data_IF_499296766326
#
_entry.id   IF_499296766326
#
_cell.length_a   1.000
_cell.length_b   1.000
_cell.length_c   1.000
_cell.angle_alpha   90.00
_cell.angle_beta   90.00
_cell.angle_gamma   90.00
#
_symmetry.space_group_name_H-M   'P 1'
#
loop_
_entity.id
_entity.type
_entity.pdbx_description
1 polymer ?
#
# COMPACT_ATOMS: atom_id res chain seq x y z
N UNK A 1 19.89 12.51 16.04
CA UNK A 1 18.99 12.47 17.24
C UNK A 1 17.52 13.00 17.23
N UNK A 2 17.12 12.90 16.48
CA UNK A 2 15.59 13.88 16.42
C UNK A 2 14.52 12.99 16.21
N UNK A 3 14.77 11.54 14.60
CA UNK A 3 13.90 10.63 14.54
C UNK A 3 13.31 9.68 15.94
N UNK A 4 13.95 9.29 16.84
CA UNK A 4 13.77 8.04 17.30
C UNK A 4 12.95 8.79 18.48
N UNK A 5 13.36 10.02 18.70
CA UNK A 5 11.71 10.62 20.20
C UNK A 5 10.72 11.00 19.35
N UNK A 6 10.66 10.73 17.98
CA UNK A 6 9.71 11.32 16.93
C UNK A 6 8.41 10.23 16.91
N UNK A 7 9.12 8.83 16.72
CA UNK A 7 9.37 7.18 16.89
C UNK A 7 8.35 6.77 18.02
N UNK A 8 8.81 7.39 18.90
CA UNK A 8 8.01 7.11 20.40
C UNK A 8 6.91 7.74 20.74
N UNK A 9 6.59 9.50 20.14
CA UNK A 9 5.23 9.83 20.53
C UNK A 9 4.30 9.73 19.40
N UNK A 10 4.66 8.92 18.36
CA UNK A 10 3.29 8.64 17.73
C UNK A 10 2.07 8.49 18.49
N UNK A 11 0.97 8.91 18.32
CA UNK A 11 -0.36 8.65 19.23
C UNK A 11 -0.60 7.49 19.11
N UNK A 12 -1.27 6.75 17.43
CA UNK A 12 -1.41 5.53 17.59
C UNK A 12 -0.17 4.23 18.11
N UNK A 13 0.90 4.55 17.50
CA UNK A 13 1.99 3.75 18.72
C UNK A 13 2.53 3.75 20.25
N UNK A 14 1.30 5.08 20.90
CA UNK A 14 0.83 4.66 22.04
C UNK A 14 0.05 4.20 22.42
N UNK A 15 -1.24 4.02 21.44
CA UNK A 15 -2.15 3.51 22.14
C UNK A 15 -1.98 2.12 22.19
N UNK A 16 -1.41 1.79 20.69
CA UNK A 16 -1.14 0.41 20.55
C UNK A 16 -0.43 -0.54 22.04
N UNK A 17 0.95 0.05 22.24
CA UNK A 17 1.50 0.00 23.27
C UNK A 17 0.52 -0.14 24.68
N UNK A 18 -0.59 0.63 25.01
CA UNK A 18 -1.31 0.75 26.03
C UNK A 18 -3.08 -0.55 25.64
N UNK A 19 -3.05 -0.56 24.73
CA UNK A 19 -3.95 -1.89 24.38
C UNK A 19 -3.04 -3.23 24.68
N UNK A 20 -1.97 -3.47 24.16
CA UNK A 20 -0.64 -4.25 24.71
C UNK A 20 -0.99 -4.81 25.90
N UNK A 21 -0.84 -3.29 26.42
CA UNK A 21 -0.21 -3.53 28.28
C UNK A 21 -1.39 -4.34 29.00
N UNK A 22 -2.99 -3.45 28.53
CA UNK A 22 -3.83 -3.96 29.32
C UNK A 22 -4.39 -5.37 28.89
N UNK A 23 -4.15 -6.04 27.82
CA UNK A 23 -4.10 -7.18 27.29
C UNK A 23 -3.41 -8.19 28.30
N UNK A 24 -2.02 -7.88 28.42
CA UNK A 24 -1.23 -8.52 29.19
C UNK A 24 -1.62 -8.55 31.00
N UNK A 25 -1.85 -7.63 31.44
CA UNK A 25 -3.11 -7.43 32.40
C UNK A 25 -4.32 -8.48 32.92
N UNK A 26 -5.22 -8.15 32.11
CA UNK A 26 -6.41 -9.02 31.58
C UNK A 26 -5.79 -10.39 31.57
N UNK A 27 -4.68 -11.49 30.93
CA UNK A 27 -4.31 -12.79 31.20
C UNK A 27 -3.74 -12.72 31.90
N UNK A 28 -3.26 -11.67 32.89
CA UNK A 28 -2.44 -12.33 34.27
C UNK A 28 -4.00 -12.60 35.35
N UNK A 29 -4.92 -11.82 35.06
CA UNK A 29 -5.96 -12.12 35.88
C UNK A 29 -6.88 -13.11 35.70
N UNK A 30 -6.80 -13.58 34.32
CA UNK A 30 -7.21 -14.96 34.61
C UNK A 30 -6.54 -16.23 34.91
N UNK A 31 -5.49 -15.80 34.67
CA UNK A 31 -4.77 -16.97 35.43
C UNK A 31 -4.71 -16.61 37.44
N UNK A 32 -5.16 -15.89 37.66
CA UNK A 32 -5.00 -15.71 39.13
C UNK A 32 -6.86 -15.48 39.88
N UNK A 33 -7.66 -15.84 39.12
CA UNK A 33 -8.85 -15.65 39.34
C UNK A 33 -9.51 -16.63 38.35
N UNK A 34 -9.45 -17.98 38.66
CA UNK A 34 -10.09 -18.94 37.84
C UNK A 34 -11.67 -18.91 37.18
N UNK A 35 -12.27 -18.48 38.09
CA UNK A 35 -13.88 -18.17 38.55
C UNK A 35 -14.24 -17.27 36.90
N UNK A 36 -13.31 -16.38 36.86
CA UNK A 36 -13.50 -15.34 35.46
C UNK A 36 -12.19 -15.49 34.94
N UNK A 37 -11.93 -16.69 34.31
CA UNK A 37 -10.76 -16.65 33.37
C UNK A 37 -11.04 -16.48 31.95
N UNK A 38 -12.05 -17.39 31.89
CA UNK A 38 -12.58 -17.02 30.41
C UNK A 38 -13.12 -15.92 29.74
N UNK A 39 -13.82 -14.90 30.95
CA UNK A 39 -14.15 -13.58 30.94
C UNK A 39 -12.91 -12.76 30.65
N UNK A 40 -12.42 -12.53 31.50
CA UNK A 40 -10.88 -12.00 31.60
C UNK A 40 -9.97 -12.31 30.00
N UNK A 41 -10.29 -13.39 29.64
CA UNK A 41 -9.04 -14.02 28.98
C UNK A 41 -9.87 -13.81 27.53
N UNK A 42 -11.21 -13.56 27.52
CA UNK A 42 -11.83 -12.54 26.36
C UNK A 42 -11.50 -11.22 26.23
N UNK A 43 -11.24 -10.41 27.06
CA UNK A 43 -11.02 -8.87 27.13
C UNK A 43 -9.31 -8.98 26.61
N UNK A 44 -8.54 -9.88 26.98
CA UNK A 44 -7.15 -9.91 26.89
C UNK A 44 -7.38 -9.70 25.88
N UNK A 45 -7.76 -10.89 24.71
CA UNK A 45 -7.72 -11.04 23.03
C UNK A 45 -8.14 -9.87 22.77
N UNK A 46 -9.09 -9.34 23.15
CA UNK A 46 -10.01 -8.13 22.52
C UNK A 46 -8.46 -6.58 22.26
N UNK A 47 -8.42 -6.77 24.01
CA UNK A 47 -6.84 -6.07 23.69
C UNK A 47 -5.88 -6.22 23.06
N UNK A 48 -5.82 -7.13 22.76
CA UNK A 48 -4.41 -7.42 21.87
C UNK A 48 -4.98 -7.45 20.54
N UNK A 49 -6.25 -7.62 20.11
CA UNK A 49 -6.43 -7.29 18.67
C UNK A 49 -6.62 -5.54 18.37
N UNK A 50 -7.33 -4.75 19.39
CA UNK A 50 -7.05 -3.52 19.47
C UNK A 50 -5.85 -2.56 19.06
N UNK A 51 -4.70 -3.63 19.89
CA UNK A 51 -2.68 -3.19 19.86
C UNK A 51 -2.37 -3.43 18.70
N UNK A 52 -2.95 -4.30 17.68
CA UNK A 52 -2.68 -4.88 16.02
C UNK A 52 -3.29 -3.57 15.15
N UNK A 53 -4.91 -3.49 15.83
CA UNK A 53 -5.68 -2.14 14.68
C UNK A 53 -4.60 -1.04 15.18
N UNK A 54 -4.28 -0.81 16.21
CA UNK A 54 -3.35 0.68 16.54
C UNK A 54 -2.25 0.87 15.97
N UNK A 55 -1.62 -0.29 16.06
CA UNK A 55 0.27 -0.12 15.69
C UNK A 55 0.20 -1.93 14.90
N UNK A 56 -0.41 -2.29 13.81
CA UNK A 56 0.58 -3.90 13.22
C UNK A 56 1.31 -3.54 12.75
N UNK A 57 2.36 -2.64 12.67
CA UNK A 57 4.09 -2.47 12.61
C UNK A 57 4.66 -3.28 13.50
N UNK A 58 4.08 -2.60 15.03
CA UNK A 58 5.10 -3.53 16.24
C UNK A 58 4.60 -5.45 16.45
N UNK A 59 6.04 -5.72 16.01
CA UNK A 59 6.04 -7.22 15.65
C UNK A 59 5.26 -7.98 17.37
N UNK A 60 5.53 -6.99 18.29
CA UNK A 60 5.80 -7.82 19.93
C UNK A 60 3.66 -7.86 20.23
N UNK A 61 2.72 -6.93 19.03
CA UNK A 61 1.30 -6.85 19.11
C UNK A 61 0.97 -8.12 18.76
N UNK A 62 1.53 -9.29 17.46
CA UNK A 62 1.35 -9.77 16.97
C UNK A 62 1.96 -11.41 17.68
N UNK A 63 3.04 -11.14 18.38
CA UNK A 63 3.48 -12.32 19.42
C UNK A 63 2.44 -12.30 20.53
N UNK A 64 1.92 -11.21 21.47
CA UNK A 64 1.14 -11.32 22.14
C UNK A 64 -0.09 -12.21 21.60
N UNK A 65 -0.77 -11.30 20.69
CA UNK A 65 -1.74 -11.96 20.45
C UNK A 65 -1.91 -13.96 20.07
N UNK A 66 -1.08 -13.95 19.25
CA UNK A 66 -0.28 -16.01 19.36
C UNK A 66 0.17 -16.33 20.81
N UNK A 67 0.68 -15.71 21.33
CA UNK A 67 0.36 -16.08 22.95
C UNK A 67 -0.77 -16.49 23.08
N UNK A 68 -1.81 -15.46 23.27
CA UNK A 68 -3.14 -15.45 23.81
C UNK A 68 -4.06 -16.96 23.42
N UNK A 69 -3.68 -17.19 22.03
CA UNK A 69 -4.31 -18.33 20.79
C UNK A 69 -3.90 -19.18 21.46
N UNK A 70 -2.50 -19.68 21.83
CA UNK A 70 -1.99 -20.96 22.34
C UNK A 70 -2.70 -21.40 23.73
N UNK A 71 -2.58 -20.21 24.60
CA UNK A 71 -3.01 -20.22 26.09
C UNK A 71 -4.96 -20.41 25.78
N UNK A 72 -5.56 -20.11 24.64
CA UNK A 72 -6.93 -20.56 24.68
C UNK A 72 -7.13 -22.01 23.90
N UNK A 73 -5.84 -22.51 23.62
CA UNK A 73 -6.12 -23.52 22.86
C UNK A 73 -6.62 -23.33 21.58
N UNK A 74 -7.07 -22.07 21.25
CA UNK A 74 -7.34 -21.70 20.00
C UNK A 74 -6.44 -21.48 18.36
N UNK A 75 -6.26 -22.79 17.55
CA UNK A 75 -5.35 -23.45 16.67
C UNK A 75 -6.16 -22.71 15.83
N UNK A 76 -6.94 -22.38 15.44
CA UNK A 76 -7.71 -21.75 14.09
C UNK A 76 -7.28 -20.15 14.00
N UNK A 77 -7.44 -19.55 15.20
CA UNK A 77 -6.93 -18.03 15.60
C UNK A 77 -6.17 -18.21 15.45
N UNK A 78 -4.91 -18.89 16.20
CA UNK A 78 -3.60 -18.76 15.41
C UNK A 78 -3.29 -18.99 14.05
N UNK A 79 -3.83 -19.89 13.62
CA UNK A 79 -3.64 -20.37 11.84
C UNK A 79 -4.05 -18.57 11.33
N UNK A 80 -5.47 -17.96 11.60
CA UNK A 80 -5.57 -17.15 11.04
C UNK A 80 -4.68 -15.84 11.35
N UNK A 81 -4.47 -15.56 12.56
CA UNK A 81 -3.40 -14.69 12.80
C UNK A 81 -1.44 -14.77 12.34
N UNK A 82 -1.53 -16.23 11.30
CA UNK A 82 -0.66 -16.15 10.75
C UNK A 82 -0.50 -15.61 9.19
N UNK A 83 -2.42 -16.29 9.06
CA UNK A 83 -2.18 -15.86 7.02
C UNK A 83 -2.17 -14.37 7.43
N UNK A 84 -2.95 -13.69 8.49
CA UNK A 84 -3.11 -12.29 8.19
C UNK A 84 -1.34 -11.51 8.08
N UNK A 85 -0.95 -11.83 9.13
CA UNK A 85 0.68 -11.00 8.95
C UNK A 85 1.48 -11.78 7.19
N UNK A 86 1.06 -13.24 6.60
CA UNK A 86 1.32 -13.25 5.48
C UNK A 86 0.72 -12.73 4.61
N UNK A 87 -0.33 -12.38 4.61
CA UNK A 87 -0.66 -10.99 3.96
C UNK A 87 -0.30 -9.76 3.73
N UNK A 88 -0.13 -9.41 4.76
CA UNK A 88 0.63 -8.22 4.88
C UNK A 88 2.33 -8.07 4.36
N UNK A 89 3.06 -9.31 4.48
CA UNK A 89 4.13 -9.12 3.99
C UNK A 89 4.27 -9.79 2.50
N UNK A 90 2.95 -9.97 1.83
CA UNK A 90 2.70 -10.13 0.47
C UNK A 90 3.50 -11.51 0.66
N UNK A 91 3.03 -12.22 1.06
CA UNK A 91 3.44 -13.62 0.49
C UNK A 91 2.64 -14.68 -0.09
N UNK A 92 2.78 -15.38 -1.31
CA UNK A 92 1.83 -16.02 -2.35
C UNK A 92 1.16 -16.81 -1.62
N UNK A 93 -0.31 -16.46 -1.99
CA UNK A 93 -1.54 -17.66 -1.58
C UNK A 93 -1.45 -18.55 -1.48
N UNK A 94 -0.55 -19.11 -2.75
CA UNK A 94 0.03 -20.56 -2.92
C UNK A 94 0.63 -21.44 -1.93
N UNK A 95 1.13 -20.07 -0.96
CA UNK A 95 2.21 -20.99 0.37
C UNK A 95 1.35 -21.05 1.61
N UNK A 96 0.50 -20.37 1.56
CA UNK A 96 -0.72 -20.31 2.79
C UNK A 96 -1.70 -21.52 2.41
N UNK A 97 -1.92 -22.08 0.96
CA UNK A 97 -2.43 -23.48 1.18
C UNK A 97 -1.72 -24.55 1.68
N UNK A 98 0.08 -24.42 1.62
CA UNK A 98 0.78 -25.01 2.34
C UNK A 98 0.64 -25.35 3.94
N UNK A 99 -0.07 -24.39 4.27
CA UNK A 99 0.18 -24.61 5.84
C UNK A 99 -1.15 -25.80 6.40
N UNK A 100 -2.00 -26.62 5.51
CA UNK A 100 -3.11 -27.19 5.74
C UNK A 100 -2.73 -28.42 6.08
N UNK A 101 -3.14 -28.57 7.46
CA UNK A 101 -2.38 -29.80 8.50
C UNK A 101 -1.45 -29.54 9.30
N UNK A 102 -0.94 -28.31 9.54
CA UNK A 102 0.50 -28.44 10.58
C UNK A 102 -0.92 -27.88 11.84
N UNK A 103 -0.06 -28.68 13.09
CA UNK A 103 -0.61 -28.37 14.74
C UNK A 103 0.16 -26.98 14.81
N UNK A 104 -0.75 -26.17 14.50
CA UNK A 104 -0.52 -24.26 15.12
C UNK A 104 -0.26 -24.91 16.37
N UNK A 105 -0.81 -25.42 17.15
CA UNK A 105 -0.73 -25.34 18.93
C UNK A 105 0.75 -25.65 19.00
N UNK A 106 1.20 -26.20 18.68
CA UNK A 106 2.76 -26.63 18.65
C UNK A 106 3.68 -25.92 17.91
N UNK A 107 3.70 -25.52 16.62
CA UNK A 107 4.52 -24.83 15.88
C UNK A 107 4.50 -23.46 15.30
N UNK A 108 3.26 -22.68 15.69
CA UNK A 108 2.27 -22.02 15.42
C UNK A 108 3.51 -20.41 15.62
N UNK A 109 3.47 -20.43 16.84
CA UNK A 109 4.63 -19.41 17.24
C UNK A 109 5.79 -19.56 16.92
N UNK A 110 6.24 -20.48 16.51
CA UNK A 110 7.92 -20.86 15.94
C UNK A 110 7.50 -20.00 15.00
N UNK A 111 6.68 -20.26 13.77
CA UNK A 111 6.65 -19.96 12.59
C UNK A 111 6.53 -18.51 11.83
N UNK A 112 5.49 -17.63 13.35
CA UNK A 112 5.76 -16.35 13.43
C UNK A 112 6.48 -15.65 13.60
N UNK A 113 7.40 -16.54 14.25
CA UNK A 113 9.00 -15.98 15.03
C UNK A 113 9.86 -15.94 13.79
N UNK A 114 9.82 -17.27 12.90
CA UNK A 114 10.43 -17.60 12.01
C UNK A 114 10.24 -16.70 10.54
N UNK A 115 8.95 -16.14 10.25
CA UNK A 115 8.48 -14.90 9.28
C UNK A 115 9.22 -13.52 9.86
N UNK A 116 9.02 -13.40 10.92
CA UNK A 116 9.65 -11.93 11.25
C UNK A 116 11.23 -11.87 11.38
N UNK A 117 12.04 -13.08 11.58
CA UNK A 117 13.34 -13.20 11.68
C UNK A 117 13.58 -12.80 10.37
N UNK A 118 12.97 -13.72 9.34
CA UNK A 118 13.16 -13.62 7.95
C UNK A 118 12.68 -12.08 7.03
N UNK A 119 11.77 -11.69 7.39
CA UNK A 119 11.40 -10.72 6.93
C UNK A 119 10.17 -9.86 8.10
N UNK A 120 10.89 -9.05 8.39
CA UNK A 120 10.55 -7.95 9.61
C UNK A 120 9.65 -7.34 9.26
N UNK A 121 8.00 -6.60 10.00
CA UNK A 121 7.44 -5.90 9.71
C UNK A 121 8.01 -4.48 9.76
N UNK A 122 9.03 -4.27 11.06
CA UNK A 122 9.63 -2.76 10.76
C UNK A 122 11.00 -2.92 10.10
N UNK A 123 10.52 -1.24 9.22
CA UNK A 123 11.65 -1.13 8.13
C UNK A 123 12.92 -0.79 8.40
N UNK A 124 13.29 -0.98 9.46
CA UNK A 124 15.01 -0.28 9.97
C UNK A 124 15.44 -2.24 10.05
N UNK A 125 14.92 -2.87 10.76
CA UNK A 125 15.30 -3.98 11.05
C UNK A 125 15.03 -5.10 9.42
N UNK A 126 14.30 -5.13 8.68
CA UNK A 126 14.30 -5.23 7.46
C UNK A 126 15.43 -5.04 6.59
N UNK A 127 15.44 -3.73 6.57
CA UNK A 127 16.50 -3.25 5.68
C UNK A 127 18.20 -3.13 6.61
N UNK A 128 18.42 -3.53 7.83
CA UNK A 128 19.63 -3.68 8.55
C UNK A 128 19.57 -5.70 8.00
N UNK A 129 18.72 -6.04 7.99
CA UNK A 129 19.09 -7.65 7.59
C UNK A 129 19.41 -8.19 5.66
N UNK A 130 18.30 -7.11 5.11
CA UNK A 130 18.77 -7.30 3.52
C UNK A 130 19.81 -6.58 3.29
N UNK A 131 20.38 -5.31 3.85
CA UNK A 131 21.82 -4.92 3.40
C UNK A 131 22.94 -5.69 3.87
N UNK A 132 22.86 -6.55 4.87
CA UNK A 132 23.74 -7.60 5.66
C UNK A 132 23.69 -9.13 4.77
N UNK A 133 22.65 -9.56 5.29
CA UNK A 133 22.69 -11.09 4.75
C UNK A 133 22.18 -11.21 3.14
N UNK A 134 21.43 -10.89 2.81
CA UNK A 134 21.43 -11.07 0.97
C UNK A 134 21.43 -9.84 0.14
N UNK A 135 22.00 -8.63 0.22
CA UNK A 135 22.42 -8.26 -0.03
C UNK A 135 21.26 -7.31 -1.72
N UNK A 136 22.01 -7.87 -2.91
CA UNK A 136 21.38 -7.40 -4.21
C UNK A 136 20.55 -8.55 -4.70
N UNK A 137 20.39 -9.88 -4.16
CA UNK A 137 19.35 -11.15 -4.38
C UNK A 137 18.53 -10.64 -3.31
N UNK A 138 18.40 -10.06 -2.13
CA UNK A 138 17.00 -9.72 -1.41
C UNK A 138 16.64 -8.38 -1.85
N UNK A 139 17.41 -8.10 -2.62
CA UNK A 139 16.12 -6.31 -3.34
C UNK A 139 15.81 -6.77 -4.63
N UNK A 140 16.03 -8.53 -5.07
CA UNK A 140 15.29 -9.06 -5.83
C UNK A 140 14.47 -9.42 -5.92
N UNK A 141 13.98 -10.09 -4.67
CA UNK A 141 12.87 -10.99 -3.70
C UNK A 141 12.49 -10.37 -3.51
N UNK A 142 12.33 -9.04 -3.33
CA UNK A 142 11.77 -7.99 -2.49
C UNK A 142 10.93 -7.22 -3.55
N UNK A 143 11.80 -7.28 -4.82
CA UNK A 143 11.25 -6.01 -5.82
C UNK A 143 10.27 -7.43 -7.00
N UNK A 144 10.32 -8.32 -6.95
CA UNK A 144 9.91 -9.45 -7.29
C UNK A 144 8.23 -9.69 -6.56
N UNK A 145 8.14 -9.65 -5.08
CA UNK A 145 6.67 -9.84 -4.24
C UNK A 145 6.67 -8.39 -4.23
N UNK A 146 6.84 -6.92 -4.97
CA UNK A 146 6.20 -5.65 -4.83
C UNK A 146 5.17 -5.99 -6.42
N UNK A 147 5.94 -6.43 -7.20
CA UNK A 147 5.55 -7.10 -9.09
C UNK A 147 4.25 -7.51 -8.37
N UNK A 148 3.65 -8.36 -7.75
CA UNK A 148 2.91 -9.70 -7.85
C UNK A 148 2.26 -9.38 -6.58
N UNK A 149 2.59 -8.60 -5.71
CA UNK A 149 1.40 -8.33 -4.47
C UNK A 149 0.40 -7.22 -4.71
N UNK A 150 -0.70 -7.73 -4.42
CA UNK A 150 -2.54 -6.68 -4.65
C UNK A 150 -1.91 -5.57 -3.07
N UNK A 151 -1.59 -4.42 -2.98
CA UNK A 151 -1.29 -3.65 -2.68
C UNK A 151 -2.74 -2.84 -1.74
N UNK A 152 -3.86 -3.28 -2.34
CA UNK A 152 -5.34 -2.89 -2.18
C UNK A 152 -5.67 -3.51 -0.05
N UNK A 153 -4.71 -3.80 0.30
CA UNK A 153 -4.58 -3.70 1.52
C UNK A 153 -3.75 -2.60 2.18
N UNK A 154 -4.48 -2.03 3.20
CA UNK A 154 -3.63 -0.86 3.20
C UNK A 154 -2.34 -1.25 4.44
N UNK A 155 -2.62 -2.34 5.13
CA UNK A 155 -1.63 -2.48 5.82
C UNK A 155 -0.34 -2.88 4.68
N UNK A 156 -0.39 -3.74 4.01
CA UNK A 156 0.64 -4.27 3.51
C UNK A 156 1.00 -3.24 2.21
N UNK A 157 0.27 -2.04 2.07
CA UNK A 157 0.60 -0.70 1.18
C UNK A 157 1.74 0.00 1.84
N UNK A 158 1.52 0.25 3.37
CA UNK A 158 2.37 0.78 4.40
C UNK A 158 3.50 0.34 4.56
N UNK A 159 3.58 -1.28 4.76
CA UNK A 159 4.88 -1.99 4.75
C UNK A 159 5.96 -1.71 3.64
N UNK A 160 5.48 -2.37 2.73
CA UNK A 160 6.41 -1.66 1.15
C UNK A 160 6.76 -0.48 0.97
N UNK A 161 5.61 0.50 1.39
CA UNK A 161 5.91 1.61 1.24
C UNK A 161 7.27 2.23 2.03
N UNK A 162 7.15 2.00 3.43
CA UNK A 162 8.61 2.38 4.40
C UNK A 162 9.50 1.74 3.72
N UNK A 163 9.38 0.23 3.51
CA UNK A 163 10.70 -0.58 2.88
C UNK A 163 11.20 0.11 1.79
N UNK A 164 10.44 0.88 0.77
CA UNK A 164 10.84 1.37 -0.23
C UNK A 164 11.71 2.65 -0.27
N UNK A 165 11.10 3.41 1.05
CA UNK A 165 11.63 4.67 1.53
C UNK A 165 13.33 4.55 2.35
N UNK A 166 13.72 3.04 2.62
CA UNK A 166 14.91 2.63 3.00
C UNK A 166 15.24 2.41 1.31
N UNK A 167 15.12 1.90 0.75
CA UNK A 167 16.24 1.41 -0.67
C UNK A 167 16.27 2.52 -1.03
N UNK A 168 15.45 3.91 -1.22
CA UNK A 168 15.50 5.18 -1.70
C UNK A 168 16.52 5.34 -0.82
N UNK A 169 16.64 5.76 0.60
CA UNK A 169 17.54 6.54 0.68
C UNK A 169 18.97 5.86 1.59
N UNK A 170 19.16 4.13 1.11
CA UNK A 170 19.98 3.56 0.84
C UNK A 170 20.82 3.93 -0.76
N UNK A 171 19.77 4.78 -1.62
CA UNK A 171 20.91 4.90 -3.06
C UNK A 171 20.25 3.78 -4.09
N UNK A 172 19.29 3.20 -3.99
CA UNK A 172 18.74 2.60 -5.05
C UNK A 172 17.47 2.89 -5.45
N UNK A 173 17.78 4.08 -6.09
CA UNK A 173 16.71 5.16 -6.92
C UNK A 173 15.95 4.30 -7.89
N UNK A 174 16.68 3.78 -8.56
CA UNK A 174 15.79 3.11 -9.93
C UNK A 174 14.90 1.93 -9.38
N UNK A 175 15.29 1.05 -8.55
CA UNK A 175 14.50 -0.32 -7.96
C UNK A 175 13.08 0.92 -7.30
N UNK A 176 13.77 2.42 -6.77
CA UNK A 176 12.73 2.84 -6.11
C UNK A 176 11.75 3.45 -6.91
N UNK A 177 12.02 3.95 -8.26
CA UNK A 177 11.07 4.62 -9.48
C UNK A 177 10.20 3.13 -9.67
N UNK A 178 10.90 2.30 -9.93
CA UNK A 178 10.02 1.16 -10.53
C UNK A 178 8.94 0.53 -10.03
N UNK A 179 9.60 0.21 -8.51
CA UNK A 179 8.48 -0.10 -7.48
C UNK A 179 7.35 0.81 -6.96
N UNK A 180 7.66 2.20 -6.90
CA UNK A 180 6.73 3.33 -6.35
C UNK A 180 5.60 3.21 -7.24
N UNK A 181 5.37 2.85 -8.71
CA UNK A 181 4.49 2.53 -9.33
C UNK A 181 3.59 1.58 -9.50
N UNK A 182 4.35 0.72 -9.18
CA UNK A 182 3.25 -0.56 -8.09
C UNK A 182 2.15 0.12 -7.07
N UNK A 183 2.73 0.58 -6.34
CA UNK A 183 2.03 1.02 -5.36
C UNK A 183 1.33 2.31 -5.32
N UNK A 184 1.81 3.42 -6.19
CA UNK A 184 1.00 4.32 -6.65
C UNK A 184 -0.03 3.52 -7.65
N UNK A 185 0.01 2.83 -8.48
CA UNK A 185 -1.37 2.11 -8.97
C UNK A 185 -2.30 1.70 -8.31
N UNK A 186 -1.98 0.47 -6.91
CA UNK A 186 -3.27 0.40 -6.32
C UNK A 186 -3.54 1.56 -5.13
N UNK A 187 -2.25 2.40 -4.94
CA UNK A 187 -3.11 3.99 -3.90
C UNK A 187 -3.36 5.14 -4.58
N UNK A 188 -3.49 5.43 -5.80
CA UNK A 188 -3.50 7.06 -6.48
C UNK A 188 -3.30 8.21 -5.47
N UNK A 189 -4.37 7.86 -4.76
CA UNK A 189 -4.35 9.25 -3.50
C UNK A 189 -3.37 9.11 -2.73
N UNK A 190 -1.70 8.62 -2.74
CA UNK A 190 -0.83 8.90 -2.31
C UNK A 190 0.03 9.83 -2.73
N UNK A 191 -0.76 10.83 -2.51
CA UNK A 191 0.43 12.49 -2.74
C UNK A 191 1.45 12.41 -2.46
N UNK A 192 2.00 12.00 -1.17
CA UNK A 192 3.93 11.76 -1.03
C UNK A 192 3.88 11.09 -1.50
N UNK A 193 4.37 9.99 -1.87
CA UNK A 193 4.74 9.20 -2.80
C UNK A 193 4.62 10.26 -4.02
N UNK A 194 3.92 10.23 -4.38
CA UNK A 194 3.55 11.03 -6.00
C UNK A 194 4.68 12.07 -5.99
N UNK A 195 4.55 13.02 -4.70
CA UNK A 195 5.87 14.45 -4.33
C UNK A 195 6.99 13.28 -4.65
N UNK A 196 7.55 12.26 -4.07
CA UNK A 196 9.02 12.11 -3.77
C UNK A 196 9.27 11.47 -5.06
N UNK A 197 8.63 10.84 -5.84
CA UNK A 197 8.92 10.28 -7.52
C UNK A 197 9.03 11.83 -8.30
N UNK A 198 8.26 12.77 -7.81
CA UNK A 198 8.22 13.61 -9.26
C UNK A 198 9.66 14.60 -8.63
N UNK A 199 10.24 14.75 -7.15
CA UNK A 199 11.29 14.94 -7.05
C UNK A 199 12.41 14.34 -6.86
N UNK A 200 12.82 12.98 -7.83
CA UNK A 200 13.72 12.00 -8.26
C UNK A 200 13.76 12.22 -9.59
N UNK A 201 12.58 11.98 -10.09
CA UNK A 201 12.77 12.65 -11.80
C UNK A 201 12.93 14.13 -11.86
N UNK A 202 13.03 15.03 -11.71
CA UNK A 202 13.13 16.26 -11.36
C UNK A 202 14.77 16.04 -11.34
N UNK A 203 15.46 15.27 -10.22
CA UNK A 203 17.02 15.30 -10.24
C UNK A 203 17.79 14.38 -11.45
N UNK A 204 16.79 13.62 -12.35
CA UNK A 204 17.04 12.83 -13.19
C UNK A 204 17.27 13.53 -14.56
N UNK A 205 16.34 15.03 -14.50
CA UNK A 205 16.29 15.42 -15.39
C UNK A 205 15.07 14.71 -16.50
N UNK A 206 14.45 13.99 -15.63
CA UNK A 206 12.83 13.66 -16.55
C UNK A 206 12.07 14.14 -16.45
N UNK A 207 11.68 15.13 -17.15
CA UNK A 207 11.10 16.64 -17.09
C UNK A 207 9.84 16.23 -17.47
N UNK A 208 9.59 15.32 -18.33
CA UNK A 208 7.77 15.09 -18.59
C UNK A 208 7.28 13.94 -17.18
N UNK A 209 8.07 12.97 -17.07
CA UNK A 209 7.58 12.25 -15.83
C UNK A 209 7.52 13.11 -13.96
N UNK A 210 8.66 13.95 -14.13
CA UNK A 210 8.26 15.14 -12.89
C UNK A 210 7.26 15.78 -12.83
N UNK A 211 6.58 16.22 -14.86
CA UNK A 211 5.59 16.70 -14.46
C UNK A 211 4.10 16.24 -14.18
N UNK A 212 4.39 15.03 -14.95
CA UNK A 212 2.83 14.09 -14.28
C UNK A 212 2.85 14.11 -12.87
N UNK A 213 4.00 13.73 -12.42
CA UNK A 213 4.10 13.38 -10.71
C UNK A 213 3.38 14.39 -10.29
N UNK A 214 4.09 15.94 -10.38
CA UNK A 214 3.06 16.62 -9.87
C UNK A 214 1.80 17.68 -9.97
N UNK A 215 1.52 16.75 -11.45
CA UNK A 215 0.00 17.60 -11.70
C UNK A 215 -0.81 16.26 -10.82
N UNK A 216 -0.22 15.25 -10.67
CA UNK A 216 -0.78 14.22 -9.48
C UNK A 216 -1.30 14.64 -8.26
N UNK A 217 0.24 15.06 -7.79
CA UNK A 217 -0.08 15.94 -6.45
C UNK A 217 -0.67 17.18 -6.26
N UNK A 218 -0.98 17.83 -7.50
CA UNK A 218 -2.22 19.21 -7.24
C UNK A 218 -2.85 18.67 -7.48
N UNK A 219 -3.52 17.75 -8.38
CA UNK A 219 -5.15 17.62 -8.00
C UNK A 219 -5.64 17.11 -7.19
N UNK A 220 -4.81 15.74 -6.25
CA UNK A 220 -4.82 15.64 -5.11
C UNK A 220 -4.95 16.33 -4.19
N UNK A 221 -4.06 17.50 -3.99
CA UNK A 221 -3.74 18.57 -2.94
C UNK A 221 -3.53 19.97 -3.81
N UNK A 222 -4.71 20.81 -4.26
CA UNK A 222 -4.81 21.89 -5.04
C UNK A 222 -4.12 23.15 -4.40
N UNK A 223 -4.12 23.40 -2.49
CA UNK A 223 -3.18 24.18 -2.00
C UNK A 223 -1.70 23.59 -2.06
N UNK A 224 -1.20 22.68 -2.69
CA UNK A 224 0.40 21.90 -3.10
C UNK A 224 0.76 22.58 -4.03
N UNK A 225 1.50 24.06 -4.19
CA UNK A 225 1.84 24.52 -5.79
C UNK A 225 3.62 23.97 -6.10
N UNK A 226 3.46 22.80 -6.33
CA UNK A 226 4.73 22.02 -6.52
C UNK A 226 4.79 22.18 -7.80
N UNK A 227 4.05 21.63 -8.81
CA UNK A 227 3.94 22.11 -9.69
C UNK A 227 4.36 22.91 -10.56
N UNK A 228 3.78 24.37 -9.81
CA UNK A 228 3.80 25.79 -10.30
C UNK A 228 5.39 25.99 -9.96
N UNK A 229 5.40 25.55 -9.05
CA UNK A 229 7.14 25.93 -8.92
C UNK A 229 8.05 25.46 -9.27
N UNK A 230 7.73 23.98 -9.91
CA UNK A 230 8.45 23.33 -11.04
C UNK A 230 8.60 23.70 -12.09
N UNK A 231 7.31 24.58 -12.60
CA UNK A 231 7.49 25.50 -13.82
C UNK A 231 8.38 26.78 -13.84
N UNK A 232 8.19 27.20 -12.98
CA UNK A 232 9.31 28.60 -12.10
C UNK A 232 10.37 27.97 -12.30
N UNK A 233 10.74 27.27 -11.96
CA UNK A 233 12.53 26.47 -12.20
C UNK A 233 12.91 25.72 -13.70
N UNK A 234 12.17 25.49 -14.07
CA UNK A 234 11.99 25.33 -15.69
C UNK A 234 11.99 26.65 -16.66
N UNK A 235 11.24 27.38 -16.55
CA UNK A 235 11.34 28.56 -17.16
C UNK A 235 12.26 29.48 -16.99
N UNK A 236 12.93 29.43 -15.51
CA UNK A 236 14.19 30.15 -15.05
C UNK A 236 15.04 29.91 -15.40
N UNK A 237 15.46 28.36 -15.90
CA UNK A 237 16.53 27.94 -16.21
C UNK A 237 16.82 27.65 -18.03
N UNK A 238 15.71 28.52 -18.65
CA UNK A 238 15.54 28.80 -19.93
C UNK A 238 15.75 30.29 -20.15
N UNK A 239 16.63 31.23 -19.23
CA UNK A 239 16.13 32.93 -19.49
C UNK A 239 17.95 33.19 -20.30
N UNK A 240 18.48 31.73 -21.19
CA UNK A 240 19.31 31.99 -21.61
C UNK A 240 19.13 31.62 -23.50
N UNK A 241 19.90 32.34 -24.51
CA UNK A 241 19.60 33.21 -25.58
C UNK A 241 19.16 31.92 -26.42
N UNK A 242 19.47 30.65 -26.20
CA UNK A 242 18.85 29.76 -27.29
C UNK A 242 18.03 28.58 -27.15
N UNK A 243 17.77 28.78 -25.71
CA UNK A 243 16.12 27.54 -25.11
C UNK A 243 14.92 27.91 -25.66
N UNK A 244 14.28 26.87 -26.42
CA UNK A 244 13.17 26.97 -26.97
C UNK A 244 11.95 26.33 -25.29
N UNK A 245 11.07 27.41 -25.16
CA UNK A 245 10.13 27.39 -23.61
C UNK A 245 9.58 25.98 -23.72
N UNK A 246 10.09 25.00 -22.72
CA UNK A 246 8.71 23.66 -22.55
C UNK A 246 7.57 24.43 -22.24
N UNK A 247 7.09 22.97 -23.26
CA UNK A 247 5.37 23.50 -23.49
C UNK A 247 4.64 22.05 -22.73
N UNK A 248 4.88 21.44 -22.06
CA UNK A 248 4.39 20.41 -21.19
C UNK A 248 4.55 18.83 -21.66
N UNK A 249 4.53 18.21 -20.94
CA UNK A 249 4.21 16.24 -21.66
C UNK A 249 3.34 16.99 -23.07
N UNK A 250 3.43 15.84 -23.96
CA UNK A 250 2.10 15.61 -25.00
C UNK A 250 1.47 14.97 -24.22
N UNK A 251 0.07 14.83 -25.47
CA UNK A 251 -1.28 14.56 -24.92
C UNK A 251 -0.33 12.71 -25.01
N UNK A 252 -0.09 12.42 -25.84
CA UNK A 252 -0.03 11.18 -26.15
C UNK A 252 0.87 10.40 -24.61
N UNK A 253 1.61 11.59 -24.54
CA UNK A 253 2.89 10.91 -23.11
C UNK A 253 1.60 10.91 -21.89
N UNK A 254 0.88 12.25 -21.68
CA UNK A 254 0.19 11.70 -20.45
C UNK A 254 -0.76 10.73 -20.26
N UNK A 255 -1.32 10.26 -21.73
CA UNK A 255 -2.27 8.87 -22.21
C UNK A 255 -1.37 7.78 -21.65
N UNK A 256 -0.33 8.03 -22.20
CA UNK A 256 0.66 6.59 -21.69
C UNK A 256 1.20 6.28 -20.79
N UNK A 257 1.15 7.43 -20.42
CA UNK A 257 1.73 7.52 -18.25
C UNK A 257 0.59 6.76 -17.71
N UNK A 258 -0.49 7.25 -17.82
CA UNK A 258 -2.06 6.81 -17.14
C UNK A 258 -2.02 5.23 -17.51
N UNK A 259 -2.23 5.10 -19.20
CA UNK A 259 -2.44 4.23 -19.44
C UNK A 259 -1.44 2.83 -18.78
N UNK A 260 -0.40 3.40 -18.66
CA UNK A 260 0.73 2.15 -18.00
C UNK A 260 0.58 1.97 -16.23
N UNK A 261 0.11 3.49 -15.57
CA UNK A 261 -0.66 2.89 -14.27
C UNK A 261 -1.54 2.25 -14.43
N UNK A 262 -2.62 2.22 -15.51
CA UNK A 262 -3.56 1.58 -15.19
C UNK A 262 -3.35 -0.12 -15.61
N UNK A 263 -2.55 -0.26 -16.40
CA UNK A 263 -2.12 -1.53 -16.43
C UNK A 263 -1.28 -2.94 -14.91
N UNK A 264 -1.27 -1.90 -14.44
CA UNK A 264 -0.02 -2.26 -13.53
C UNK A 264 -1.49 -2.67 -12.40
N UNK A 265 -2.63 -1.74 -12.44
CA UNK A 265 -3.60 -2.93 -11.77
C UNK A 265 -4.56 -3.70 -11.96
N UNK A 266 -4.51 -4.30 -13.77
CA UNK A 266 -5.18 -5.05 -13.95
C UNK A 266 -4.22 -6.42 -14.00
N UNK A 267 -2.58 -6.28 -13.89
CA UNK A 267 -1.97 -7.54 -13.89
C UNK A 267 -2.17 -8.19 -12.26
N UNK A 268 -2.66 -7.92 -11.49
CA UNK A 268 -2.57 -8.58 -9.82
C UNK A 268 -4.61 -8.52 -9.65
N UNK A 269 -5.54 -8.26 -10.46
CA UNK A 269 -6.91 -8.80 -10.26
C UNK A 269 -6.88 -10.03 -11.05
N UNK A 270 -7.68 -10.91 -10.53
CA UNK A 270 -7.29 -12.38 -10.56
C UNK A 270 -8.35 -12.55 -11.83
N UNK A 271 -7.87 -13.05 -12.72
CA UNK A 271 -8.40 -13.48 -14.06
C UNK A 271 -10.09 -13.00 -14.17
N UNK A 272 -10.67 -11.29 -14.54
CA UNK A 272 -12.23 -11.49 -14.89
C UNK A 272 -12.94 -12.71 -15.33
N UNK A 273 -13.70 -13.13 -14.79
CA UNK A 273 -14.64 -14.41 -15.31
C UNK A 273 -14.89 -13.37 -17.02
N UNK A 274 -14.45 -14.26 -18.07
CA UNK A 274 -14.77 -13.29 -19.56
C UNK A 274 -16.52 -12.72 -19.02
N UNK A 275 -16.19 -11.18 -19.82
CA UNK A 275 -17.39 -10.49 -19.57
C UNK A 275 -18.43 -11.27 -20.51
N UNK A 276 -19.46 -12.08 -20.42
CA UNK A 276 -20.16 -12.73 -21.05
C UNK A 276 -20.63 -11.56 -21.99
N UNK A 277 -21.16 -11.54 -23.12
CA UNK A 277 -21.65 -10.47 -24.03
C UNK A 277 -22.93 -10.39 -23.61
N UNK A 278 -23.35 -9.04 -23.19
CA UNK A 278 -24.64 -8.61 -22.10
C UNK A 278 -25.62 -8.60 -23.85
N UNK A 279 -26.65 -9.52 -23.85
CA UNK A 279 -27.87 -9.59 -25.27
C UNK A 279 -28.13 -8.02 -24.85
N UNK A 280 -28.12 -7.86 -25.99
CA UNK A 280 -28.49 -6.45 -26.61
C UNK A 280 -30.07 -6.15 -26.37
N UNK A 281 -30.30 -5.92 -25.29
CA UNK A 281 -32.07 -5.70 -24.88
C UNK A 281 -31.64 -3.82 -24.93
N UNK A 282 -32.41 -3.61 -26.44
CA UNK A 282 -32.41 -1.95 -26.61
C UNK A 282 -33.45 -1.21 -25.75
N UNK A 283 -33.39 -0.60 -25.20
CA UNK A 283 -34.18 0.82 -24.70
C UNK A 283 -33.02 1.58 -24.43
N UNK A 284 -33.57 3.04 -24.85
CA UNK A 284 -32.94 4.17 -25.31
C UNK A 284 -31.70 4.73 -24.06
N UNK A 285 -30.75 4.79 -23.93
CA UNK A 285 -29.80 5.90 -23.23
C UNK A 285 -28.40 5.99 -24.10
N UNK A 286 -28.30 6.66 -25.27
CA UNK A 286 -26.77 6.53 -25.77
C UNK A 286 -25.86 7.12 -24.41
N UNK A 287 -25.51 5.95 -23.38
CA UNK A 287 -24.00 6.10 -22.78
C UNK A 287 -22.86 5.86 -23.48
N UNK A 288 -22.17 6.88 -23.51
CA UNK A 288 -20.78 6.80 -23.88
C UNK A 288 -20.00 5.35 -23.38
N UNK A 289 -19.39 4.46 -24.43
CA UNK A 289 -19.12 3.43 -24.31
C UNK A 289 -17.52 3.65 -22.66
N UNK A 290 -17.19 4.40 -23.06
CA UNK A 290 -16.04 4.60 -21.50
C UNK A 290 -16.78 4.94 -20.77
N UNK A 291 -18.12 5.76 -20.69
CA UNK A 291 -19.16 6.31 -18.93
C UNK A 291 -19.82 4.38 -18.70
N UNK A 292 -19.63 3.43 -19.43
CA UNK A 292 -20.39 2.27 -19.56
C UNK A 292 -19.33 1.22 -18.63
N UNK A 293 -17.98 1.58 -18.92
CA UNK A 293 -16.48 1.21 -18.48
C UNK A 293 -16.17 1.68 -16.94
N UNK A 294 -16.46 2.52 -16.99
CA UNK A 294 -16.73 3.41 -15.79
C UNK A 294 -17.32 2.66 -14.74
N UNK A 295 -18.51 3.07 -15.11
CA UNK A 295 -19.49 2.26 -14.00
C UNK A 295 -19.38 0.98 -13.63
N UNK A 296 -18.81 0.41 -14.74
CA UNK A 296 -18.62 -1.59 -14.42
C UNK A 296 -16.99 -1.20 -13.53
N UNK A 297 -16.64 -0.61 -13.77
CA UNK A 297 -15.08 -0.73 -12.94
C UNK A 297 -15.40 -0.27 -11.23
N UNK A 298 -15.97 0.71 -11.34
CA UNK A 298 -16.92 0.74 -9.72
C UNK A 298 -17.92 -0.44 -9.22
N UNK A 299 -18.71 -0.53 -10.04
CA UNK A 299 -19.29 -1.64 -9.79
C UNK A 299 -18.50 -3.03 -8.85
N UNK A 300 -17.68 -3.73 -10.05
CA UNK A 300 -16.77 -4.19 -9.88
C UNK A 300 -15.66 -4.20 -7.99
N UNK A 301 -15.72 -2.91 -7.65
CA UNK A 301 -15.14 -2.57 -6.93
C UNK A 301 -13.53 -2.19 -7.30
N UNK A 302 -13.28 -1.86 -8.61
CA UNK A 302 -11.63 -1.81 -9.41
C UNK A 302 -11.71 -0.46 -9.51
N UNK A 303 -11.68 0.34 -8.45
CA UNK A 303 -12.05 2.08 -7.93
C UNK A 303 -10.46 2.56 -8.75
N UNK A 304 -9.36 1.93 -8.66
CA UNK A 304 -7.76 2.13 -8.95
C UNK A 304 -7.97 1.97 -10.21
N UNK A 305 -8.66 1.06 -11.27
CA UNK A 305 -8.33 1.08 -12.29
C UNK A 305 -9.47 2.03 -13.21
N UNK A 306 -10.55 2.34 -12.62
CA UNK A 306 -11.42 3.58 -13.00
C UNK A 306 -10.72 4.87 -12.79
N UNK A 307 -10.15 5.20 -11.22
CA UNK A 307 -9.36 6.19 -11.73
C UNK A 307 -8.68 6.70 -12.50
N UNK A 308 -7.40 6.14 -12.97
CA UNK A 308 -6.84 5.99 -14.78
C UNK A 308 -7.53 5.57 -15.54
N UNK A 309 -8.67 5.26 -16.02
CA UNK A 309 -9.37 5.89 -17.02
C UNK A 309 -10.18 6.96 -16.80
N UNK A 310 -10.66 7.83 -15.40
CA UNK A 310 -11.28 8.73 -15.68
C UNK A 310 -10.22 10.42 -15.69
N UNK A 311 -9.18 9.59 -15.57
CA UNK A 311 -8.04 10.83 -15.64
C UNK A 311 -7.13 10.59 -17.30
N UNK A 312 -7.11 9.51 -17.91
CA UNK A 312 -7.00 9.55 -19.31
C UNK A 312 -7.89 10.48 -20.21
N UNK A 313 -9.63 9.81 -19.78
CA UNK A 313 -10.32 10.82 -20.53
C UNK A 313 -10.20 12.24 -20.07
N UNK A 314 -10.19 12.94 -19.24
CA UNK A 314 -9.92 14.14 -18.63
C UNK A 314 -8.42 14.76 -19.64
N UNK A 315 -7.55 14.19 -19.89
CA UNK A 315 -6.27 14.47 -20.43
C UNK A 315 -6.89 14.35 -22.02
N UNK A 316 -7.30 13.50 -22.44
CA UNK A 316 -8.11 13.76 -23.65
C UNK A 316 -8.72 14.99 -23.92
N UNK A 317 -9.45 15.35 -23.09
CA UNK A 317 -10.35 16.52 -23.37
C UNK A 317 -11.73 16.53 -23.10
N UNK A 318 -12.04 15.26 -22.16
CA UNK A 318 -13.72 14.49 -22.15
C UNK A 318 -13.80 15.35 -20.59
N UNK A 319 -14.61 16.58 -20.69
CA UNK A 319 -14.48 17.05 -19.65
C UNK A 319 -16.04 16.38 -18.66
N UNK A 320 -16.39 15.59 -19.25
CA UNK A 320 -17.69 15.26 -18.36
C UNK A 320 -17.25 13.84 -17.34
N UNK A 321 -15.48 13.46 -17.50
CA UNK A 321 -15.37 12.72 -16.78
C UNK A 321 -14.78 12.90 -15.33
N UNK A 322 -15.23 14.62 -15.36
CA UNK A 322 -14.21 15.22 -13.89
C UNK A 322 -15.73 14.39 -12.35
N UNK A 323 -16.59 14.57 -13.12
CA UNK A 323 -17.64 13.79 -11.74
C UNK A 323 -17.28 12.53 -12.01
N UNK A 324 -17.33 11.90 -12.79
CA UNK A 324 -16.97 10.62 -12.03
C UNK A 324 -15.33 10.47 -11.30
N UNK A 325 -14.22 11.22 -11.53
CA UNK A 325 -13.29 11.49 -11.11
C UNK A 325 -13.32 11.56 -9.07
N UNK A 326 -14.19 12.78 -9.30
CA UNK A 326 -14.80 13.52 -7.75
C UNK A 326 -15.62 12.17 -6.76
N UNK A 327 -16.36 11.52 -7.83
CA UNK A 327 -17.00 9.87 -7.00
C UNK A 327 -15.60 9.40 -6.72
N UNK A 328 -14.89 8.91 -7.53
CA UNK A 328 -13.97 7.89 -7.21
C UNK A 328 -13.66 8.24 -6.36
N UNK A 329 -12.71 9.50 -6.24
CA UNK A 329 -11.57 9.97 -5.33
C UNK A 329 -12.59 9.42 -4.13
N UNK A 330 -13.64 10.37 -3.75
CA UNK A 330 -14.42 10.39 -2.30
C UNK A 330 -14.32 8.83 -1.64
N UNK A 331 -14.61 8.03 -2.90
CA UNK A 331 -14.82 6.08 -2.04
C UNK A 331 -13.39 6.01 -2.29
N UNK A 332 -12.16 6.08 -2.18
CA UNK A 332 -10.77 5.63 -2.12
C UNK A 332 -9.99 6.08 -0.19
N UNK A 333 -10.99 7.53 -0.08
CA UNK A 333 -10.08 7.95 1.27
C UNK A 333 -10.43 7.16 2.63
#
# INVERSE_FOLDING_TARGET
MSESQDLLQHPRRNLGNRYRSTAQKFAKLAKADPARAAENMAWAEQNARQAILHDFTDERNWRYLAELKVLNEDADGLHAVLEDVFIILGRDPENLDQLSGIDYLGVGRELLEAAFARDALDPDAWWERLSTTEGDEGINEFAERCRRLDFRDQRANIVFGRRLERLRSAGHEEVFIELAKHLLAHRPINHELWLEMGRLHERRNEIDEAWSCYDQVQQLRPHLKERDRFLERLKGNMDGEEKKPWSGPSIDHRKAFLEGMQSLTERISSPAEPIQPAEENSEENQVHPDEAKLANLIEQGDLQSAFFLARRLLASGEGWAEDWLVQIQSQMV
#
